data_IF_607453250272
#
_entry.id   IF_607453250272
#
_cell.length_a   1.000
_cell.length_b   1.000
_cell.length_c   1.000
_cell.angle_alpha   90.00
_cell.angle_beta   90.00
_cell.angle_gamma   90.00
#
_symmetry.space_group_name_H-M   'P 1'
#
loop_
_entity.id
_entity.type
_entity.pdbx_description
1 polymer ?
#
# COMPACT_ATOMS: atom_id res chain seq x y z
N UNK A 1 32.71 3.17 -8.74
CA UNK A 1 32.45 4.61 -7.69
C UNK A 1 32.49 4.05 -6.38
N UNK A 2 33.26 4.86 -5.83
CA UNK A 2 33.21 5.10 -3.88
C UNK A 2 31.77 5.52 -3.33
N UNK A 3 31.31 4.44 -3.21
CA UNK A 3 30.00 4.42 -2.40
C UNK A 3 30.12 5.03 -1.11
N UNK A 4 30.95 4.84 -0.32
CA UNK A 4 31.65 4.82 1.32
C UNK A 4 32.24 6.22 0.98
N UNK A 5 33.15 6.96 0.27
CA UNK A 5 33.24 8.30 -0.10
C UNK A 5 32.26 9.43 -0.21
N UNK A 6 30.86 8.82 -0.76
CA UNK A 6 29.89 9.30 -1.10
C UNK A 6 28.98 9.70 0.01
N UNK A 7 28.90 8.63 0.77
CA UNK A 7 28.35 8.45 1.94
C UNK A 7 28.53 9.82 2.66
N UNK A 8 30.49 9.89 3.31
CA UNK A 8 31.05 10.66 4.25
C UNK A 8 30.36 12.01 3.75
N UNK A 9 30.80 12.12 2.60
CA UNK A 9 30.31 13.60 1.82
C UNK A 9 29.22 13.48 1.99
N UNK A 10 27.88 13.27 1.74
CA UNK A 10 27.00 13.69 2.44
C UNK A 10 26.77 13.95 3.46
N UNK A 11 27.08 13.19 5.22
CA UNK A 11 27.31 13.52 6.31
C UNK A 11 27.94 14.72 6.86
N UNK A 12 29.08 14.71 6.29
CA UNK A 12 29.97 15.87 6.30
C UNK A 12 29.20 17.66 6.00
N UNK A 13 28.47 17.32 5.11
CA UNK A 13 27.99 18.38 4.38
C UNK A 13 26.37 18.76 5.16
N UNK A 14 25.70 17.90 5.90
CA UNK A 14 24.44 17.36 6.63
C UNK A 14 25.07 17.51 7.98
N UNK A 15 26.04 18.04 8.85
CA UNK A 15 26.53 18.16 9.68
C UNK A 15 26.89 19.38 10.00
N UNK A 16 26.71 19.72 10.82
CA UNK A 16 25.21 20.22 11.95
C UNK A 16 23.94 20.10 11.12
N UNK A 17 22.38 19.56 10.80
CA UNK A 17 21.60 19.98 10.54
C UNK A 17 21.15 21.49 11.27
N UNK A 18 20.36 22.23 10.63
CA UNK A 18 19.63 23.20 11.00
C UNK A 18 18.38 22.63 11.80
N UNK A 19 18.30 23.46 12.96
CA UNK A 19 17.15 22.81 13.97
C UNK A 19 15.60 23.22 13.46
N UNK A 20 14.88 22.07 13.45
CA UNK A 20 13.86 21.70 12.78
C UNK A 20 13.69 20.71 11.51
N UNK A 21 15.06 20.43 11.54
CA UNK A 21 15.28 20.03 10.40
C UNK A 21 15.57 17.84 10.76
N UNK A 22 15.36 16.81 10.23
CA UNK A 22 15.46 15.37 10.18
C UNK A 22 16.26 14.80 8.81
N UNK A 23 17.45 14.46 9.03
CA UNK A 23 17.81 13.59 7.91
C UNK A 23 18.14 11.79 7.98
N UNK A 24 17.43 11.20 6.93
CA UNK A 24 17.87 9.63 6.91
C UNK A 24 17.94 8.98 5.68
N UNK A 25 18.40 8.09 6.01
CA UNK A 25 18.91 7.69 4.37
C UNK A 25 18.30 6.66 3.74
N UNK A 26 18.37 6.89 2.34
CA UNK A 26 17.83 6.13 1.71
C UNK A 26 18.95 5.19 0.52
N UNK A 27 18.07 4.59 -0.46
CA UNK A 27 18.56 3.60 -1.20
C UNK A 27 19.52 4.93 -2.59
N UNK A 28 20.86 5.03 -1.90
CA UNK A 28 21.78 5.87 -2.75
C UNK A 28 21.01 7.30 -2.23
N UNK A 29 20.15 8.09 -1.35
CA UNK A 29 19.97 9.09 -1.42
C UNK A 29 19.89 9.27 0.07
N UNK A 30 20.49 10.58 0.16
CA UNK A 30 19.99 11.15 2.02
C UNK A 30 18.73 12.04 1.52
N UNK A 31 17.49 12.11 2.71
CA UNK A 31 16.74 12.84 2.67
C UNK A 31 16.32 14.06 3.72
N UNK A 32 16.61 15.06 3.45
CA UNK A 32 16.40 15.86 4.86
C UNK A 32 14.58 16.85 4.63
N UNK A 33 14.30 16.99 5.73
CA UNK A 33 12.81 16.60 5.93
C UNK A 33 12.66 17.51 7.04
N UNK A 34 11.12 18.12 7.71
CA UNK A 34 10.88 18.65 8.79
C UNK A 34 10.99 17.71 9.74
N UNK A 35 11.68 18.37 10.98
CA UNK A 35 11.85 17.42 12.28
C UNK A 35 10.38 16.40 12.69
N UNK A 36 8.99 17.60 12.52
CA UNK A 36 7.94 17.22 12.48
C UNK A 36 6.83 17.32 11.37
N UNK A 37 7.59 16.39 10.05
CA UNK A 37 7.33 15.74 8.72
C UNK A 37 6.81 14.15 9.52
N UNK A 38 5.55 14.12 8.82
CA UNK A 38 4.84 12.63 9.28
C UNK A 38 6.20 11.72 8.38
N UNK A 39 6.39 11.05 8.97
CA UNK A 39 6.99 9.27 8.27
C UNK A 39 5.71 8.49 7.69
N UNK A 40 6.83 7.67 6.60
CA UNK A 40 5.44 6.74 5.28
C UNK A 40 4.71 6.04 6.42
N UNK A 41 4.66 5.54 7.26
CA UNK A 41 3.73 4.68 8.40
C UNK A 41 2.72 5.66 8.72
N UNK A 42 2.79 6.53 9.22
CA UNK A 42 1.83 7.40 9.51
C UNK A 42 0.69 8.01 8.43
N UNK A 43 1.85 8.34 7.12
CA UNK A 43 0.80 8.61 5.86
C UNK A 43 -0.09 7.27 5.19
N UNK A 44 0.46 6.66 5.41
CA UNK A 44 -0.32 5.14 5.07
C UNK A 44 -1.75 4.75 5.83
N UNK A 45 -1.12 4.92 7.48
CA UNK A 45 -2.32 4.78 8.32
C UNK A 45 -3.27 5.77 8.17
N UNK A 46 -3.02 7.21 7.44
CA UNK A 46 -3.73 8.65 7.57
C UNK A 46 -4.36 8.32 5.78
N UNK A 47 -4.13 7.77 5.49
CA UNK A 47 -4.79 7.09 3.94
C UNK A 47 -6.09 6.00 4.14
N UNK A 48 -5.30 5.12 4.68
CA UNK A 48 -6.29 3.97 4.95
C UNK A 48 -7.66 4.39 5.87
N UNK A 49 -7.65 5.11 6.91
CA UNK A 49 -8.89 6.03 7.98
C UNK A 49 -9.53 6.96 7.13
N UNK A 50 -8.46 7.98 6.25
CA UNK A 50 -9.48 8.61 5.47
C UNK A 50 -10.80 7.85 4.12
N UNK A 51 -10.08 6.87 3.80
CA UNK A 51 -10.74 6.08 2.72
C UNK A 51 -11.59 4.94 3.21
N UNK A 52 -11.60 4.87 4.89
CA UNK A 52 -12.33 4.01 5.71
C UNK A 52 -12.21 2.80 4.87
N UNK A 53 -10.48 2.09 4.45
CA UNK A 53 -10.67 0.61 3.50
C UNK A 53 -10.31 0.00 5.08
N UNK A 54 -10.72 -1.16 5.17
CA UNK A 54 -11.01 -2.07 6.26
C UNK A 54 -9.18 -2.46 6.22
N UNK A 55 -8.82 -2.71 5.30
CA UNK A 55 -7.22 -3.47 4.89
C UNK A 55 -6.51 -2.71 4.12
N UNK A 56 -4.90 -2.69 4.33
CA UNK A 56 -4.03 -2.30 3.53
C UNK A 56 -3.37 -3.50 2.43
N UNK A 57 -2.68 -3.40 1.41
CA UNK A 57 -1.75 -3.98 0.73
C UNK A 57 -0.46 -2.83 0.21
N UNK A 58 0.81 -3.18 1.16
CA UNK A 58 1.62 -2.42 1.09
C UNK A 58 2.95 -3.62 0.63
N UNK A 59 3.62 -2.24 -0.15
CA UNK A 59 5.00 -3.34 -0.42
C UNK A 59 5.83 -2.05 -1.45
N UNK A 60 7.48 -2.75 -0.76
CA UNK A 60 8.23 -1.58 -0.57
C UNK A 60 9.73 -2.24 -0.83
N UNK A 61 10.50 -1.49 -1.17
CA UNK A 61 12.27 -2.13 -1.34
C UNK A 61 13.15 -1.28 -0.51
N UNK A 62 12.36 -0.28 0.19
CA UNK A 62 13.42 0.72 0.53
C UNK A 62 13.83 0.66 2.19
N UNK A 63 14.66 0.72 2.67
CA UNK A 63 14.58 1.55 4.50
C UNK A 63 13.39 1.76 4.62
N UNK A 64 13.06 2.75 3.97
CA UNK A 64 11.77 4.16 4.39
C UNK A 64 10.72 3.43 4.75
N UNK A 65 10.76 1.91 3.78
CA UNK A 65 9.15 1.25 3.57
C UNK A 65 9.20 0.42 5.10
N UNK A 66 10.08 0.43 5.90
CA UNK A 66 10.26 -0.15 7.24
C UNK A 66 9.68 0.31 8.49
N UNK A 67 9.12 1.09 8.66
CA UNK A 67 8.09 2.00 9.58
C UNK A 67 6.64 1.73 9.36
N UNK A 68 6.55 1.19 8.00
CA UNK A 68 5.20 0.85 7.40
C UNK A 68 5.19 -0.58 7.87
N UNK A 69 6.12 -1.25 7.86
CA UNK A 69 6.16 -2.64 8.07
C UNK A 69 5.72 -3.18 9.52
N UNK A 70 6.28 -2.03 9.86
CA UNK A 70 6.39 -2.59 11.83
C UNK A 70 4.97 -2.04 12.07
N UNK A 71 4.77 -0.84 11.92
CA UNK A 71 3.31 -0.52 12.37
C UNK A 71 2.14 -1.19 11.74
N UNK A 72 2.04 -1.76 10.68
CA UNK A 72 0.73 -2.18 9.82
C UNK A 72 0.39 -3.22 10.88
N UNK A 73 -1.26 -3.29 10.84
CA UNK A 73 -1.13 -4.10 12.27
C UNK A 73 -1.63 -5.55 10.98
N UNK A 74 -2.28 -6.39 11.77
CA UNK A 74 -2.12 -8.05 11.39
C UNK A 74 -3.02 -8.10 10.20
N UNK A 75 -4.01 -7.46 9.82
CA UNK A 75 -4.51 -7.83 8.70
C UNK A 75 -4.42 -6.74 7.72
N UNK A 76 -3.17 -6.65 7.62
CA UNK A 76 -2.35 -5.66 6.52
C UNK A 76 -2.10 -6.94 5.70
N UNK A 77 -1.57 -6.56 4.25
CA UNK A 77 -0.72 -7.51 3.23
C UNK A 77 0.69 -6.90 2.98
N UNK A 78 1.73 -7.23 3.94
CA UNK A 78 2.91 -6.13 3.50
C UNK A 78 3.95 -6.90 2.86
N UNK A 79 4.76 -6.62 1.79
CA UNK A 79 5.90 -7.68 1.26
C UNK A 79 6.92 -6.60 0.92
N UNK A 80 8.18 -6.98 1.41
CA UNK A 80 9.76 -6.67 1.16
C UNK A 80 9.31 -6.83 -0.67
N UNK A 81 9.72 -5.65 -1.24
CA UNK A 81 11.09 -6.34 -2.96
C UNK A 81 12.00 -6.35 -2.59
N UNK A 82 12.65 -7.33 -3.20
CA UNK A 82 14.32 -7.80 -2.99
C UNK A 82 14.71 -8.55 -1.50
N UNK A 83 15.77 -9.58 -1.61
CA UNK A 83 16.08 -9.94 -0.46
C UNK A 83 17.32 -9.70 0.11
N UNK A 84 17.72 -8.02 0.15
CA UNK A 84 18.78 -7.20 0.36
C UNK A 84 19.10 -7.17 1.92
N UNK A 85 17.83 -7.29 2.32
CA UNK A 85 17.48 -7.02 3.68
C UNK A 85 16.94 -8.73 4.78
N UNK A 86 17.34 -9.07 5.32
CA UNK A 86 16.98 -10.19 6.60
C UNK A 86 16.72 -9.51 6.88
N UNK A 87 16.57 -7.90 8.04
CA UNK A 87 15.97 -7.56 9.23
C UNK A 87 14.64 -6.96 8.65
N UNK A 88 14.40 -6.92 7.46
CA UNK A 88 12.86 -6.39 7.37
C UNK A 88 11.59 -7.48 8.03
N UNK A 89 10.95 -6.27 8.35
CA UNK A 89 9.92 -6.41 9.40
C UNK A 89 8.32 -6.68 8.47
N UNK A 90 8.69 -6.77 6.84
CA UNK A 90 7.45 -7.58 5.96
C UNK A 90 7.27 -8.58 5.88
N UNK A 91 5.87 -8.99 6.24
CA UNK A 91 5.63 -10.68 6.48
C UNK A 91 6.31 -11.72 5.63
N UNK A 92 6.07 -10.69 4.01
CA UNK A 92 6.54 -11.52 2.68
C UNK A 92 7.45 -11.14 2.17
N UNK A 93 8.16 -11.06 1.76
CA UNK A 93 9.39 -11.27 0.42
C UNK A 93 8.81 -11.80 -0.97
N UNK A 94 9.34 -10.92 -2.06
CA UNK A 94 9.58 -11.64 -3.00
C UNK A 94 10.95 -11.10 -3.64
N UNK A 95 10.76 -11.78 -4.41
CA UNK A 95 12.73 -11.71 -4.80
C UNK A 95 13.38 -10.68 -5.85
N UNK A 96 12.26 -9.83 -6.65
CA UNK A 96 11.98 -8.64 -7.21
C UNK A 96 11.32 -7.96 -8.16
N UNK A 97 10.98 -7.32 -9.19
CA UNK A 97 10.01 -6.33 -9.71
C UNK A 97 9.53 -7.76 -10.63
N UNK A 98 9.98 -8.40 -11.03
CA UNK A 98 8.98 -9.45 -11.47
C UNK A 98 8.10 -10.28 -10.80
N UNK A 99 8.36 -10.98 -10.03
CA UNK A 99 7.34 -11.28 -8.78
C UNK A 99 6.18 -10.65 -8.47
N UNK A 100 6.56 -9.22 -8.48
CA UNK A 100 5.41 -8.12 -7.99
C UNK A 100 4.36 -8.24 -8.98
N UNK A 101 4.84 -8.26 -9.81
CA UNK A 101 4.45 -8.34 -11.75
C UNK A 101 3.01 -9.65 -11.65
N UNK A 102 3.92 -10.96 -11.14
CA UNK A 102 3.10 -11.77 -11.31
C UNK A 102 1.88 -11.97 -10.03
N UNK A 103 2.00 -11.54 -8.86
CA UNK A 103 1.65 -10.79 -7.87
C UNK A 103 0.18 -10.01 -8.48
N UNK A 104 1.01 -9.34 -8.40
CA UNK A 104 -0.68 -7.99 -9.10
C UNK A 104 -1.62 -8.77 -10.11
N UNK A 105 -1.27 -9.56 -10.81
CA UNK A 105 -1.90 -10.32 -12.13
C UNK A 105 -2.50 -10.74 -11.29
N UNK A 106 -2.41 -12.15 -10.73
CA UNK A 106 -3.12 -13.01 -9.36
C UNK A 106 -4.12 -12.16 -9.04
N UNK A 107 -3.71 -11.12 -8.53
CA UNK A 107 -4.43 -10.41 -7.43
C UNK A 107 -5.88 -9.80 -8.06
N UNK A 108 -5.86 -9.69 -9.62
CA UNK A 108 -6.47 -8.85 -10.43
C UNK A 108 -7.44 -10.05 -10.95
N UNK A 109 -6.76 -11.23 -11.15
CA UNK A 109 -7.41 -12.41 -11.28
C UNK A 109 -9.02 -12.55 -10.65
N UNK A 110 -8.35 -12.97 -9.04
CA UNK A 110 -9.15 -12.70 -8.36
C UNK A 110 -9.95 -12.33 -7.81
N UNK A 111 -9.88 -10.78 -7.96
CA UNK A 111 -11.28 -9.39 -7.81
C UNK A 111 -11.90 -9.54 -8.40
N UNK A 112 -11.32 -9.88 -10.04
CA UNK A 112 -11.88 -9.90 -10.89
C UNK A 112 -13.11 -11.17 -11.05
N UNK A 113 -12.40 -12.22 -10.86
CA UNK A 113 -13.73 -13.22 -10.49
C UNK A 113 -14.35 -13.28 -9.29
N UNK A 114 -13.98 -12.51 -8.17
CA UNK A 114 -15.33 -12.19 -6.98
C UNK A 114 -16.36 -11.13 -7.15
N UNK A 115 -15.63 -10.53 -7.97
CA UNK A 115 -16.95 -9.36 -8.55
C UNK A 115 -17.79 -9.81 -9.58
N UNK A 116 -17.45 -10.90 -10.20
CA UNK A 116 -18.56 -11.67 -11.52
C UNK A 116 -19.54 -12.19 -10.24
N UNK A 117 -19.10 -12.58 -9.22
CA UNK A 117 -19.80 -13.48 -8.09
C UNK A 117 -20.50 -12.82 -7.52
N UNK A 118 -20.81 -11.49 -7.22
CA UNK A 118 -21.65 -10.68 -6.55
C UNK A 118 -22.53 -9.61 -7.72
N UNK A 119 -22.92 -10.72 -9.04
CA UNK A 119 -23.89 -9.75 -9.43
C UNK A 119 -25.10 -10.56 -9.12
N UNK A 120 -26.17 -9.84 -8.16
CA UNK A 120 -27.42 -10.69 -7.52
C UNK A 120 -27.94 -10.81 -8.67
N UNK A 121 -28.48 -11.51 -9.21
CA UNK A 121 -29.92 -12.02 -10.36
C UNK A 121 -31.14 -11.69 -9.38
N UNK A 122 -31.15 -10.42 -9.92
CA UNK A 122 -32.60 -9.25 -9.69
C UNK A 122 -33.45 -9.87 -10.84
N UNK A 123 -33.73 -10.91 -10.97
CA UNK A 123 -35.14 -11.12 -11.78
C UNK A 123 -36.66 -10.85 -10.41
N UNK A 124 -36.50 -9.94 -10.22
CA UNK A 124 -37.83 -9.45 -9.97
C UNK A 124 -39.36 -9.84 -11.20
N UNK A 125 -40.04 -10.99 -10.23
CA UNK A 125 -40.99 -11.11 -11.36
C UNK A 125 -41.75 -9.87 -12.27
N UNK A 126 -41.86 -10.25 -13.17
CA UNK A 126 -42.71 -9.51 -14.37
C UNK A 126 -44.32 -9.70 -13.26
N UNK A 127 -44.67 -8.35 -12.60
CA UNK A 127 -45.96 -8.22 -12.18
C UNK A 127 -47.04 -8.03 -13.61
N UNK A 128 -47.71 -9.15 -13.72
CA UNK A 128 -48.42 -9.41 -14.76
C UNK A 128 -50.39 -8.34 -14.03
N UNK A 129 -50.40 -7.44 -15.41
CA UNK A 129 -51.21 -6.25 -15.41
C UNK A 129 -52.62 -7.20 -15.03
N UNK A 130 -53.17 -6.86 -13.79
CA UNK A 130 -55.11 -6.93 -13.21
C UNK A 130 -55.33 -6.12 -14.64
N UNK A 131 -56.29 -7.26 -15.30
CA UNK A 131 -57.42 -6.87 -16.14
C UNK A 131 -58.44 -5.85 -15.34
N UNK A 132 -59.20 -5.18 -15.55
CA UNK A 132 -59.89 -4.91 -15.01
C UNK A 132 -61.63 -5.24 -15.35
N UNK A 133 -62.17 -5.39 -14.39
CA UNK A 133 -63.56 -6.49 -14.18
C UNK A 133 -64.34 -5.22 -14.73
N UNK A 134 -65.39 -5.90 -15.58
CA UNK A 134 -66.19 -4.56 -16.52
C UNK A 134 -67.59 -4.98 -15.28
N UNK A 135 -68.27 -4.17 -14.58
CA UNK A 135 -69.40 -4.11 -14.33
C UNK A 135 -70.42 -4.50 -15.20
N UNK A 136 -71.50 -4.95 -15.54
CA UNK A 136 -72.74 -4.87 -16.30
C UNK A 136 -73.84 -5.19 -15.29
N UNK A 137 -74.87 -4.70 -15.71
CA UNK A 137 -76.05 -3.72 -15.23
C UNK A 137 -76.56 -4.40 -14.44
#
# INVERSE_FOLDING_TARGET
RDRARALQRIEELLTPLPAGLRCFAGKMVANVVSADAPDKAQAVHALVTTTGAAAAFFAGDDVNDEPVFAAAPAHWLTLRIGRDDPASLARFGLDGPHEMAMLLQRVLAITAAAASCRIPNNRRGIISPQQPQADAP
#
